data_IF_230029289997
#
_entry.id   IF_230029289997
#
_cell.length_a   1.000
_cell.length_b   1.000
_cell.length_c   1.000
_cell.angle_alpha   90.00
_cell.angle_beta   90.00
_cell.angle_gamma   90.00
#
_symmetry.space_group_name_H-M   'P 1'
#
loop_
_entity.id
_entity.type
_entity.pdbx_description
1 polymer ?
#
# COMPACT_ATOMS: atom_id res chain seq x y z
N UNK A 1 -42.30 1.55 -6.06
CA UNK A 1 -41.40 2.23 -6.19
C UNK A 1 -40.67 2.21 -5.09
N UNK A 2 -40.03 0.57 -5.04
CA UNK A 2 -39.17 -0.39 -3.68
C UNK A 2 -38.01 0.01 -3.73
N UNK A 3 -37.30 1.32 -2.97
CA UNK A 3 -36.26 1.60 -2.25
C UNK A 3 -35.47 0.13 -2.43
N UNK A 4 -34.41 0.01 -3.04
CA UNK A 4 -33.55 -0.95 -2.93
C UNK A 4 -32.38 -0.74 -1.98
N UNK A 5 -32.29 -1.31 -1.04
CA UNK A 5 -31.61 -1.10 0.06
C UNK A 5 -29.95 -2.01 -0.08
N UNK A 6 -29.47 -0.98 -0.52
CA UNK A 6 -27.74 -0.93 -0.61
C UNK A 6 -27.35 -1.90 0.83
N UNK A 7 -26.40 -2.59 0.77
CA UNK A 7 -26.00 -2.89 2.12
C UNK A 7 -25.25 -1.99 2.18
N UNK A 8 -25.73 -1.28 3.90
CA UNK A 8 -24.87 0.00 4.24
C UNK A 8 -23.43 -0.04 3.92
N UNK A 9 -21.91 -0.24 3.59
CA UNK A 9 -20.48 -0.68 3.37
C UNK A 9 -20.39 0.50 4.70
N UNK A 10 -19.66 0.12 5.15
CA UNK A 10 -19.28 0.33 6.88
C UNK A 10 -17.89 1.29 6.29
N UNK A 11 -18.51 2.46 5.72
CA UNK A 11 -17.03 3.59 4.96
C UNK A 11 -17.29 4.77 5.67
N UNK A 12 -15.98 4.79 5.87
CA UNK A 12 -15.18 5.86 6.71
C UNK A 12 -14.64 6.78 5.69
N UNK A 13 -14.47 7.16 4.70
CA UNK A 13 -14.08 7.91 3.67
C UNK A 13 -14.51 9.90 3.94
N UNK A 14 -13.51 10.45 3.11
CA UNK A 14 -14.11 11.88 3.56
C UNK A 14 -15.62 12.28 3.22
N UNK A 15 -16.03 11.48 2.21
CA UNK A 15 -17.63 11.79 1.96
C UNK A 15 -19.01 11.61 2.77
N UNK A 16 -18.27 10.19 3.64
CA UNK A 16 -19.22 9.64 5.15
C UNK A 16 -18.90 10.27 6.53
N UNK A 17 -17.49 10.55 6.46
CA UNK A 17 -17.14 10.98 7.67
C UNK A 17 -15.95 12.41 7.49
N UNK A 18 -16.65 13.11 7.24
CA UNK A 18 -15.59 14.86 6.81
C UNK A 18 -14.86 15.37 8.35
N UNK A 19 -13.51 15.32 8.11
CA UNK A 19 -13.37 15.73 9.12
C UNK A 19 -13.63 17.53 9.14
N UNK A 20 -14.29 18.14 10.13
CA UNK A 20 -14.98 19.12 10.32
C UNK A 20 -13.66 20.81 10.29
N UNK A 21 -12.61 19.42 11.15
CA UNK A 21 -11.61 20.97 11.28
C UNK A 21 -10.59 20.92 10.37
N UNK A 22 -10.48 20.29 9.20
CA UNK A 22 -9.66 20.42 8.24
C UNK A 22 -10.45 21.03 6.95
N UNK A 23 -9.70 22.13 6.38
CA UNK A 23 -10.30 22.68 5.07
C UNK A 23 -10.10 22.36 4.11
N UNK A 24 -10.91 21.25 2.82
CA UNK A 24 -10.42 20.91 1.49
C UNK A 24 -10.08 22.22 0.44
N UNK A 25 -9.04 22.09 0.01
CA UNK A 25 -8.42 22.86 -1.07
C UNK A 25 -9.73 22.81 -2.34
N UNK A 26 -9.37 23.42 -3.32
CA UNK A 26 -10.05 23.63 -4.37
C UNK A 26 -10.15 22.20 -5.05
N UNK A 27 -8.75 21.71 -5.62
CA UNK A 27 -9.24 20.66 -6.40
C UNK A 27 -9.43 19.54 -5.38
N UNK A 28 -9.07 19.62 -3.99
CA UNK A 28 -9.85 18.41 -3.08
C UNK A 28 -11.37 17.93 -3.18
N UNK A 29 -11.99 19.65 -3.16
CA UNK A 29 -13.06 19.69 -3.03
C UNK A 29 -13.91 19.54 -4.45
N UNK A 30 -13.15 20.10 -5.47
CA UNK A 30 -13.39 19.29 -6.85
C UNK A 30 -13.62 17.45 -7.16
N UNK A 31 -12.62 16.51 -6.59
CA UNK A 31 -12.58 15.39 -6.51
C UNK A 31 -13.80 14.79 -5.66
N UNK A 32 -14.25 15.72 -4.32
CA UNK A 32 -15.48 15.16 -3.95
C UNK A 32 -16.31 15.42 -4.53
N UNK A 33 -16.62 16.17 -5.15
CA UNK A 33 -18.05 16.52 -6.27
C UNK A 33 -18.04 15.59 -7.62
N UNK A 34 -16.64 15.35 -7.98
CA UNK A 34 -16.71 14.13 -8.95
C UNK A 34 -17.30 12.81 -8.35
N UNK A 35 -16.27 12.72 -7.46
CA UNK A 35 -17.14 11.23 -6.86
C UNK A 35 -18.48 11.27 -6.21
N UNK A 36 -18.86 12.17 -5.43
CA UNK A 36 -20.21 12.39 -4.56
C UNK A 36 -21.27 12.23 -5.95
N UNK A 37 -20.87 12.64 -6.99
CA UNK A 37 -22.06 12.70 -8.72
C UNK A 37 -21.57 11.54 -9.44
N UNK A 38 -20.73 11.00 -9.30
CA UNK A 38 -20.39 9.68 -10.47
C UNK A 38 -20.10 8.48 -9.99
N UNK A 39 -19.77 8.27 -8.58
CA UNK A 39 -19.23 7.49 -7.67
C UNK A 39 -17.73 7.16 -8.07
N UNK A 40 -17.31 7.82 -8.78
CA UNK A 40 -15.40 7.84 -9.26
C UNK A 40 -15.24 9.07 -9.42
N UNK A 41 -13.56 9.29 -9.72
CA UNK A 41 -13.07 10.08 -9.83
C UNK A 41 -11.83 8.89 -10.69
N UNK A 42 -11.42 9.43 -11.73
CA UNK A 42 -10.08 8.73 -12.64
C UNK A 42 -8.61 9.67 -12.42
N UNK A 43 -7.49 9.41 -12.10
CA UNK A 43 -6.35 10.24 -12.07
C UNK A 43 -5.71 10.02 -12.31
N UNK A 44 -5.11 10.41 -13.64
CA UNK A 44 -4.42 10.25 -14.85
C UNK A 44 -2.85 10.56 -14.43
N UNK A 45 -1.38 9.47 -14.36
CA UNK A 45 -0.34 10.29 -14.29
C UNK A 45 0.66 9.85 -15.74
N UNK A 46 0.68 10.97 -16.34
CA UNK A 46 1.92 10.79 -17.45
C UNK A 46 2.93 10.44 -17.04
N UNK A 47 3.17 9.87 -18.22
CA UNK A 47 4.76 8.94 -18.22
C UNK A 47 6.27 10.37 -18.11
N UNK A 48 6.54 9.85 -17.20
CA UNK A 48 8.04 10.91 -17.21
C UNK A 48 9.05 10.43 -16.40
N UNK A 49 10.78 10.19 -16.37
CA UNK A 49 11.26 10.11 -16.03
C UNK A 49 12.06 8.48 -16.28
N UNK A 50 11.13 8.10 -17.33
CA UNK A 50 11.52 6.32 -18.01
C UNK A 50 10.64 5.45 -16.52
N UNK A 51 9.56 6.50 -16.42
CA UNK A 51 8.58 5.53 -15.60
C UNK A 51 7.28 5.91 -16.94
N UNK A 52 6.73 4.51 -17.25
CA UNK A 52 5.44 4.77 -18.28
C UNK A 52 4.04 5.38 -17.39
N UNK A 53 3.55 5.93 -17.89
CA UNK A 53 2.19 6.62 -17.14
C UNK A 53 1.26 5.53 -16.58
N UNK A 54 0.46 5.97 -15.87
CA UNK A 54 -0.03 4.88 -15.01
C UNK A 54 -1.72 6.14 -14.53
N UNK A 55 -2.65 5.07 -14.56
CA UNK A 55 -4.00 5.52 -14.22
C UNK A 55 -4.57 5.04 -12.55
N UNK A 56 -5.71 5.56 -11.71
CA UNK A 56 -6.59 5.01 -10.94
C UNK A 56 -7.66 5.74 -10.42
N UNK A 57 -8.57 4.70 -10.00
CA UNK A 57 -9.22 5.07 -9.66
C UNK A 57 -9.96 5.54 -8.02
N UNK A 58 -10.87 6.43 -7.45
CA UNK A 58 -10.92 6.60 -6.16
C UNK A 58 -12.53 6.75 -6.30
N UNK A 59 -13.14 5.83 -5.00
CA UNK A 59 -14.48 6.33 -4.98
C UNK A 59 -15.24 4.98 -5.09
N UNK A 60 -15.11 4.04 -6.09
CA UNK A 60 -15.48 2.95 -6.30
C UNK A 60 -15.69 1.82 -5.05
N UNK A 61 -14.92 2.01 -4.30
CA UNK A 61 -15.20 1.25 -2.48
C UNK A 61 -16.11 1.85 -1.92
N UNK A 62 -16.19 3.36 -2.11
CA UNK A 62 -17.33 3.74 -1.52
C UNK A 62 -18.25 3.81 -1.84
N UNK A 63 -18.72 3.89 -3.40
CA UNK A 63 -20.33 3.79 -3.76
C UNK A 63 -20.95 2.30 -4.04
N UNK A 64 -19.88 1.54 -4.56
CA UNK A 64 -19.85 -0.23 -5.20
C UNK A 64 -19.47 -1.12 -4.40
N UNK A 65 -18.75 -1.01 -3.35
CA UNK A 65 -17.89 -1.98 -2.81
C UNK A 65 -16.85 -2.69 -3.22
N UNK A 66 -16.97 -2.43 -4.73
CA UNK A 66 -15.27 -2.66 -5.57
C UNK A 66 -14.19 -2.39 -4.95
N UNK A 67 -12.98 -3.32 -5.37
CA UNK A 67 -12.07 -1.92 -5.43
C UNK A 67 -11.23 -1.31 -5.89
N UNK A 68 -10.26 -0.38 -5.40
CA UNK A 68 -10.21 0.97 -6.84
C UNK A 68 -9.57 0.18 -7.69
N UNK A 69 -9.62 0.85 -8.68
CA UNK A 69 -8.37 0.04 -10.73
C UNK A 69 -7.30 1.22 -10.54
N UNK A 70 -6.64 -0.30 -10.77
CA UNK A 70 -5.61 0.73 -11.54
C UNK A 70 -4.37 0.15 -13.00
N UNK A 71 -4.13 1.17 -13.66
CA UNK A 71 -3.77 0.49 -15.24
C UNK A 71 -2.26 0.93 -15.44
N UNK A 72 -1.33 0.57 -16.28
CA UNK A 72 -0.10 0.86 -16.04
C UNK A 72 0.27 1.05 -17.69
N UNK A 73 1.19 1.39 -18.19
CA UNK A 73 1.85 1.49 -19.16
C UNK A 73 1.35 1.82 -20.69
N UNK A 74 0.00 2.75 -20.83
CA UNK A 74 -0.35 2.80 -21.84
C UNK A 74 -0.72 4.28 -21.65
N UNK A 75 -1.21 4.99 -23.13
CA UNK A 75 -1.33 6.52 -23.53
C UNK A 75 -2.45 6.84 -22.22
N UNK A 76 -2.46 8.01 -21.35
CA UNK A 76 -3.19 8.25 -20.40
C UNK A 76 -4.64 8.16 -20.56
N UNK A 77 -5.32 9.12 -21.89
CA UNK A 77 -6.38 8.61 -22.84
C UNK A 77 -6.83 7.40 -22.75
N UNK A 78 -6.37 6.37 -23.23
CA UNK A 78 -6.46 4.94 -23.17
C UNK A 78 -6.59 4.20 -21.81
N UNK A 79 -5.61 4.79 -20.91
CA UNK A 79 -6.14 3.80 -19.45
C UNK A 79 -7.14 4.56 -18.95
N UNK A 80 -7.30 6.09 -18.49
CA UNK A 80 -8.97 6.69 -18.58
C UNK A 80 -9.81 6.36 -19.01
N UNK A 81 -9.84 5.99 -20.36
CA UNK A 81 -10.93 5.38 -20.85
C UNK A 81 -11.41 4.04 -20.57
N UNK A 82 -10.36 3.24 -20.32
CA UNK A 82 -10.36 1.74 -20.23
C UNK A 82 -11.38 1.13 -18.16
N UNK A 83 -10.64 2.66 -17.84
CA UNK A 83 -11.12 2.59 -15.98
C UNK A 83 -12.21 2.90 -16.13
N UNK A 84 -12.42 4.23 -16.53
CA UNK A 84 -14.60 3.98 -16.97
C UNK A 84 -15.10 3.02 -17.47
N UNK A 85 -14.49 2.75 -18.47
CA UNK A 85 -15.46 1.39 -19.08
C UNK A 85 -15.80 0.08 -17.81
N UNK A 86 -14.69 -0.22 -16.81
CA UNK A 86 -14.77 -1.23 -15.87
C UNK A 86 -15.00 -0.87 -14.82
N UNK A 87 -14.99 0.23 -14.32
CA UNK A 87 -15.87 1.18 -12.97
C UNK A 87 -17.25 1.31 -13.42
N UNK A 88 -17.94 1.25 -15.10
CA UNK A 88 -18.78 1.25 -15.50
C UNK A 88 -19.36 0.10 -14.81
N UNK A 89 -18.70 -1.03 -14.60
CA UNK A 89 -19.48 -2.45 -14.78
C UNK A 89 -19.65 -3.06 -13.22
N UNK A 90 -18.91 -1.69 -12.28
CA UNK A 90 -19.26 -1.95 -10.53
C UNK A 90 -20.73 -1.00 -10.96
N UNK A 91 -21.30 -0.02 -11.45
CA UNK A 91 -22.09 0.37 -11.47
C UNK A 91 -23.77 0.15 -11.89
N UNK A 92 -23.14 -0.46 -12.78
CA UNK A 92 -24.19 -1.53 -13.60
C UNK A 92 -24.37 -3.09 -12.78
N UNK A 93 -23.73 -3.09 -11.52
CA UNK A 93 -24.12 -3.99 -10.43
C UNK A 93 -23.36 -5.67 -10.54
N UNK A 94 -22.38 -5.53 -12.03
CA UNK A 94 -21.66 -6.38 -11.97
C UNK A 94 -20.90 -6.73 -10.23
N UNK A 95 -20.20 -8.35 -10.35
CA UNK A 95 -19.92 -8.51 -8.98
C UNK A 95 -17.93 -8.40 -9.29
N UNK A 96 -17.45 -7.81 -8.54
CA UNK A 96 -15.45 -8.21 -8.74
C UNK A 96 -15.43 -9.73 -8.33
N UNK A 97 -14.98 -9.97 -9.35
CA UNK A 97 -13.86 -11.03 -9.64
C UNK A 97 -12.75 -11.62 -9.86
N UNK A 98 -11.45 -11.30 -8.84
CA UNK A 98 -10.14 -11.72 -9.46
C UNK A 98 -9.86 -12.70 -9.94
N UNK A 99 -8.94 -12.39 -11.11
CA UNK A 99 -8.74 -13.10 -12.36
C UNK A 99 -9.84 -13.20 -13.24
N UNK A 100 -11.23 -12.34 -13.09
CA UNK A 100 -12.02 -12.21 -14.50
C UNK A 100 -11.68 -11.80 -16.08
N UNK A 101 -11.63 -11.90 -16.80
CA UNK A 101 -11.49 -11.28 -17.88
C UNK A 101 -12.63 -10.83 -18.68
N UNK A 102 -12.31 -9.79 -18.89
CA UNK A 102 -13.39 -8.52 -19.78
C UNK A 102 -13.08 -8.02 -20.62
N UNK A 103 -14.17 -8.96 -21.63
CA UNK A 103 -14.53 -8.14 -23.23
C UNK A 103 -14.64 -6.35 -23.36
N UNK A 104 -15.00 -5.86 -24.35
CA UNK A 104 -14.95 -4.39 -24.37
C UNK A 104 -14.46 -3.18 -24.28
N UNK A 105 -13.18 -3.45 -23.11
CA UNK A 105 -12.61 -2.47 -21.82
C UNK A 105 -11.49 -1.40 -23.34
N UNK A 106 -11.30 -2.58 -23.94
CA UNK A 106 -10.25 -2.43 -24.69
C UNK A 106 -10.30 -2.78 -26.34
N UNK A 107 -9.94 -1.92 -27.41
CA UNK A 107 -10.50 -2.17 -28.56
C UNK A 107 -9.64 -3.94 -29.29
N UNK A 108 -10.75 -4.54 -29.22
CA UNK A 108 -10.31 -5.86 -29.64
C UNK A 108 -9.40 -6.32 -29.00
N UNK A 109 -9.20 -6.12 -27.89
CA UNK A 109 -8.41 -7.26 -26.49
C UNK A 109 -9.30 -7.46 -25.15
N UNK A 110 -9.67 -8.44 -24.58
CA UNK A 110 -9.63 -8.69 -23.08
C UNK A 110 -9.01 -7.47 -22.31
N UNK A 111 -9.55 -7.60 -21.31
CA UNK A 111 -8.41 -7.36 -20.00
C UNK A 111 -8.72 -8.07 -19.32
N UNK A 112 -7.81 -8.47 -17.91
CA UNK A 112 -7.84 -8.96 -16.64
C UNK A 112 -7.60 -8.70 -15.84
N UNK A 113 -8.80 -8.65 -14.73
CA UNK A 113 -9.13 -7.91 -13.32
C UNK A 113 -7.89 -8.87 -12.57
N UNK A 114 -6.92 -8.47 -11.93
CA UNK A 114 -5.93 -8.54 -10.94
C UNK A 114 -5.76 -8.25 -9.72
N UNK A 115 -6.23 -8.37 -8.39
CA UNK A 115 -5.75 -7.71 -6.93
C UNK A 115 -4.00 -7.38 -6.81
N UNK A 116 -4.20 -6.06 -6.81
CA UNK A 116 -2.81 -5.58 -6.09
C UNK A 116 -2.27 -5.79 -4.96
N UNK A 117 -0.78 -5.57 -4.69
CA UNK A 117 -0.41 -5.76 -3.17
C UNK A 117 -0.89 -4.20 -2.74
N UNK A 118 -1.31 -4.11 -1.66
CA UNK A 118 -1.42 -2.79 -0.94
C UNK A 118 -0.06 -2.06 -0.72
N UNK A 119 1.16 -2.73 -0.74
CA UNK A 119 2.66 -2.15 -1.05
C UNK A 119 2.32 -0.79 -2.00
N UNK A 120 1.45 -0.94 -3.18
CA UNK A 120 1.97 -0.14 -4.21
C UNK A 120 1.15 1.15 -4.18
N UNK A 121 0.38 1.34 -2.81
CA UNK A 121 -0.63 2.76 -2.60
C UNK A 121 0.43 3.68 -2.19
N UNK A 122 1.18 3.29 -1.39
CA UNK A 122 2.49 4.34 -1.01
C UNK A 122 3.10 5.04 -2.15
N UNK A 123 3.29 4.55 -3.43
CA UNK A 123 4.31 5.01 -4.46
C UNK A 123 3.00 5.77 -5.64
N UNK A 124 2.12 5.09 -5.48
CA UNK A 124 1.05 5.13 -6.84
C UNK A 124 0.01 5.46 -6.76
N UNK A 125 -0.76 5.56 -5.60
CA UNK A 125 -2.35 5.48 -5.61
C UNK A 125 -2.35 6.76 -3.82
N UNK A 126 -1.60 7.65 -3.90
CA UNK A 126 -1.98 9.10 -3.49
C UNK A 126 -3.41 9.65 -2.94
N UNK A 127 -4.06 10.29 -3.96
CA UNK A 127 -5.50 10.70 -3.77
C UNK A 127 -6.66 9.45 -3.32
N UNK A 128 -6.49 8.15 -3.49
CA UNK A 128 -7.34 7.52 -3.06
C UNK A 128 -6.78 6.84 -1.58
N UNK A 129 -5.43 6.88 -0.93
CA UNK A 129 -5.54 6.99 0.34
C UNK A 129 -6.10 8.20 0.95
N UNK A 130 -6.01 9.51 0.73
CA UNK A 130 -6.56 10.40 1.19
C UNK A 130 -8.06 10.61 1.23
N UNK A 131 -8.65 10.07 0.06
CA UNK A 131 -9.86 9.93 0.64
C UNK A 131 -10.67 9.21 1.34
N UNK A 132 -9.70 7.72 1.47
CA UNK A 132 -10.09 6.89 2.05
C UNK A 132 -10.19 7.07 3.90
N UNK A 133 -8.92 7.69 4.12
CA UNK A 133 -8.87 8.39 5.30
C UNK A 133 -8.41 7.08 6.60
N UNK A 134 -8.80 6.31 7.15
CA UNK A 134 -8.36 5.33 8.17
C UNK A 134 -8.84 3.92 7.71
N UNK A 135 -8.87 3.66 6.09
CA UNK A 135 -8.81 2.23 5.77
C UNK A 135 -8.00 2.33 4.14
N UNK A 136 -6.55 1.06 4.59
CA UNK A 136 -5.93 1.40 3.27
C UNK A 136 -6.80 1.00 2.17
N UNK A 137 -6.90 1.42 1.15
CA UNK A 137 -7.87 1.27 -0.38
C UNK A 137 -6.79 -0.20 -0.85
N UNK A 138 -8.16 -1.20 -0.96
CA UNK A 138 -7.55 -2.27 -1.92
C UNK A 138 -8.07 -1.69 -3.48
N UNK A 139 -6.81 -2.22 -4.29
CA UNK A 139 -6.96 -2.25 -5.68
C UNK A 139 -7.15 -3.46 -6.06
N UNK A 140 -7.12 -3.24 -7.74
CA UNK A 140 -7.36 -4.20 -8.41
C UNK A 140 -6.41 -3.61 -9.57
N UNK A 141 -5.89 -4.41 -10.02
CA UNK A 141 -4.54 -4.25 -11.56
C UNK A 141 -5.61 -4.39 -13.10
N UNK A 142 -6.25 -3.88 -13.77
CA UNK A 142 -6.74 -3.92 -15.27
C UNK A 142 -5.37 -4.30 -16.14
N UNK A 143 -5.44 -5.60 -15.94
CA UNK A 143 -4.49 -6.42 -16.84
C UNK A 143 -4.42 -5.72 -18.25
N UNK A 144 -3.86 -5.33 -19.49
CA UNK A 144 -4.18 -5.28 -21.07
C UNK A 144 -2.73 -6.26 -21.32
N UNK A 145 -3.43 -7.00 -22.47
CA UNK A 145 -2.58 -8.08 -23.35
C UNK A 145 -1.78 -7.23 -24.41
N UNK A 146 -0.48 -8.49 -24.96
CA UNK A 146 0.18 -8.59 -25.86
C UNK A 146 -0.89 -8.67 -27.35
N UNK A 147 0.23 -8.36 -28.91
CA UNK A 147 -0.88 -8.16 -29.95
C UNK A 147 -1.52 -9.06 -30.24
N UNK A 148 -1.35 -10.46 -29.55
CA UNK A 148 -1.64 -11.78 -29.88
C UNK A 148 -2.18 -11.89 -28.89
N UNK A 149 -3.32 -11.28 -27.54
CA UNK A 149 -3.54 -11.85 -26.69
C UNK A 149 -3.01 -12.20 -25.11
N UNK A 150 -1.88 -12.55 -25.13
CA UNK A 150 -1.32 -13.05 -24.54
C UNK A 150 -1.35 -12.07 -22.93
N UNK A 151 -1.69 -12.28 -22.11
CA UNK A 151 -0.91 -11.20 -20.44
C UNK A 151 0.46 -12.06 -20.16
N UNK A 152 0.75 -10.63 -19.61
CA UNK A 152 1.72 -11.01 -18.27
C UNK A 152 2.60 -12.03 -18.18
N UNK A 153 1.54 -12.84 -17.62
CA UNK A 153 1.88 -14.25 -16.97
C UNK A 153 1.74 -15.37 -18.09
N UNK A 154 1.11 -15.49 -18.87
CA UNK A 154 1.24 -16.34 -20.19
C UNK A 154 2.21 -16.68 -20.42
N UNK A 155 2.46 -17.91 -20.77
CA UNK A 155 4.02 -18.76 -21.94
C UNK A 155 4.00 -17.94 -23.40
N UNK A 156 4.80 -17.12 -23.63
CA UNK A 156 5.35 -16.42 -24.91
C UNK A 156 4.59 -14.72 -25.29
N UNK A 157 4.42 -13.99 -24.08
CA UNK A 157 3.99 -13.06 -23.77
C UNK A 157 5.01 -12.17 -24.26
N UNK A 158 5.00 -11.21 -24.89
CA UNK A 158 5.97 -10.43 -25.79
C UNK A 158 6.43 -9.39 -24.48
N UNK A 159 7.86 -9.95 -24.22
CA UNK A 159 8.69 -9.55 -23.38
C UNK A 159 9.47 -8.03 -23.18
N UNK A 160 9.04 -7.31 -24.37
CA UNK A 160 9.31 -6.32 -24.64
C UNK A 160 8.50 -4.81 -23.90
N UNK A 161 7.10 -5.38 -23.65
CA UNK A 161 5.65 -4.81 -23.33
C UNK A 161 5.78 -5.04 -21.65
N UNK A 162 6.96 -6.40 -21.04
CA UNK A 162 6.79 -6.13 -19.04
C UNK A 162 6.91 -4.89 -18.53
N UNK A 163 8.43 -4.08 -19.29
CA UNK A 163 8.75 -2.91 -18.53
C UNK A 163 7.23 -1.79 -18.35
N UNK A 164 6.58 -1.90 -19.24
CA UNK A 164 5.12 -0.84 -19.18
C UNK A 164 4.24 -1.40 -18.17
N UNK A 165 4.24 -2.65 -17.64
CA UNK A 165 3.16 -2.71 -17.07
C UNK A 165 3.70 -3.83 -15.78
N UNK A 166 3.93 -3.28 -14.53
CA UNK A 166 4.15 -4.15 -13.29
C UNK A 166 3.18 -5.06 -13.36
N UNK A 167 3.48 -6.08 -12.86
CA UNK A 167 2.33 -6.67 -12.00
C UNK A 167 2.38 -6.32 -10.56
N UNK A 168 1.57 -5.55 -10.18
CA UNK A 168 1.08 -4.71 -9.04
C UNK A 168 0.60 -6.10 -7.85
N UNK A 169 -0.27 -7.27 -8.47
CA UNK A 169 -0.12 -8.07 -7.21
C UNK A 169 1.28 -8.85 -6.46
N UNK A 170 2.10 -8.21 -7.44
CA UNK A 170 3.87 -8.58 -6.56
C UNK A 170 4.04 -7.39 -5.76
N UNK A 171 4.49 -7.87 -4.70
CA UNK A 171 5.75 -6.23 -4.10
C UNK A 171 6.61 -6.22 -5.07
N UNK A 172 7.31 -4.30 -5.02
CA UNK A 172 8.03 -4.27 -5.79
C UNK A 172 9.53 -5.15 -5.64
N UNK A 173 9.91 -4.70 -4.50
CA UNK A 173 11.03 -5.71 -3.85
C UNK A 173 11.47 -7.21 -4.52
N UNK A 174 10.38 -7.63 -5.30
CA UNK A 174 10.25 -9.27 -5.91
C UNK A 174 9.99 -8.96 -7.59
N UNK A 175 10.21 -7.78 -7.83
CA UNK A 175 10.45 -7.64 -9.41
C UNK A 175 11.87 -7.35 -10.04
N UNK A 176 12.19 -7.95 -11.53
CA UNK A 176 13.38 -7.82 -12.30
C UNK A 176 13.53 -6.25 -11.81
N UNK A 177 14.71 -5.92 -12.14
CA UNK A 177 15.32 -4.50 -11.53
C UNK A 177 14.86 -3.64 -13.04
N UNK A 178 14.36 -2.32 -12.81
CA UNK A 178 13.40 -1.73 -13.87
C UNK A 178 12.98 -0.44 -13.20
N UNK A 179 12.38 0.31 -13.85
CA UNK A 179 12.00 1.79 -13.88
C UNK A 179 10.56 1.34 -11.99
N UNK A 180 10.05 1.13 -12.42
CA UNK A 180 9.05 0.39 -10.90
C UNK A 180 9.45 0.19 -9.73
N UNK A 181 10.39 -0.61 -10.03
CA UNK A 181 10.71 -1.14 -8.72
C UNK A 181 11.75 -0.21 -8.45
N UNK A 182 12.78 1.10 -9.02
CA UNK A 182 13.16 1.65 -8.60
C UNK A 182 12.76 3.10 -8.30
N UNK A 183 11.39 3.14 -8.41
CA UNK A 183 9.45 4.11 -8.58
C UNK A 183 9.48 3.98 -7.02
N UNK A 184 8.94 2.47 -7.32
CA UNK A 184 8.60 1.78 -5.76
C UNK A 184 9.80 2.55 -4.58
N UNK A 185 10.89 2.31 -5.29
CA UNK A 185 12.13 2.61 -3.83
C UNK A 185 12.51 3.91 -3.42
N UNK A 186 12.29 5.02 -4.96
CA UNK A 186 12.35 6.70 -4.89
C UNK A 186 11.01 7.52 -4.53
N UNK A 187 9.85 6.75 -4.27
CA UNK A 187 8.53 7.18 -3.95
C UNK A 187 8.29 7.20 -2.75
N UNK A 188 8.39 6.18 -1.84
CA UNK A 188 7.94 6.45 -0.63
C UNK A 188 8.67 7.53 0.82
N UNK A 189 8.10 8.79 0.37
CA UNK A 189 8.10 10.06 0.67
C UNK A 189 9.78 10.47 1.12
N UNK A 190 9.45 12.41 0.98
CA UNK A 190 10.55 12.77 1.53
C UNK A 190 10.27 13.31 2.66
N UNK A 191 10.53 12.17 3.99
CA UNK A 191 11.27 12.48 5.20
C UNK A 191 11.98 10.89 5.57
N UNK A 192 13.08 10.79 4.73
CA UNK A 192 12.83 9.66 3.97
C UNK A 192 14.40 8.76 4.66
N UNK A 193 14.84 9.32 5.71
CA UNK A 193 15.86 8.15 6.35
C UNK A 193 15.90 7.34 7.23
N UNK A 194 14.60 7.56 8.19
CA UNK A 194 14.10 6.49 9.35
C UNK A 194 13.50 5.29 8.55
N UNK A 195 12.60 5.54 7.31
CA UNK A 195 11.93 4.18 6.86
C UNK A 195 12.74 2.87 5.85
N UNK A 196 13.74 3.18 5.42
CA UNK A 196 14.34 2.46 4.72
C UNK A 196 15.68 2.23 5.50
N UNK A 197 15.80 2.47 6.63
CA UNK A 197 17.04 2.05 7.78
C UNK A 197 16.97 0.60 8.26
N UNK A 198 17.97 0.17 7.93
CA UNK A 198 17.92 -1.05 8.47
C UNK A 198 18.32 -1.36 10.04
N UNK A 199 17.27 -2.28 10.63
CA UNK A 199 17.64 -2.21 11.95
C UNK A 199 17.43 -4.08 12.13
N UNK A 200 17.91 -4.32 13.55
CA UNK A 200 18.33 -5.46 14.48
C UNK A 200 16.53 -5.96 14.80
N UNK A 201 16.41 -7.32 14.20
CA UNK A 201 15.10 -7.76 14.04
C UNK A 201 14.81 -9.13 14.65
N UNK A 202 14.19 -9.64 16.12
CA UNK A 202 14.39 -11.25 15.98
C UNK A 202 13.80 -11.71 14.87
N UNK A 203 14.48 -13.09 14.45
CA UNK A 203 14.58 -13.87 13.35
C UNK A 203 12.69 -14.65 13.13
N UNK A 204 12.20 -14.67 14.40
CA UNK A 204 10.84 -15.22 14.28
C UNK A 204 9.77 -13.98 14.07
N UNK A 205 10.23 -12.45 13.87
CA UNK A 205 9.62 -11.65 13.67
C UNK A 205 9.40 -11.71 12.67
N UNK A 206 10.38 -11.75 11.35
CA UNK A 206 10.48 -11.55 10.04
C UNK A 206 10.07 -12.89 9.17
N UNK A 207 10.10 -14.32 9.95
CA UNK A 207 10.09 -15.14 9.73
C UNK A 207 8.68 -16.32 9.66
N UNK A 208 8.38 -15.92 11.00
CA UNK A 208 7.41 -16.42 11.80
C UNK A 208 6.00 -15.66 11.61
N UNK A 209 6.06 -14.02 11.98
CA UNK A 209 5.15 -13.28 11.77
C UNK A 209 5.07 -12.99 13.45
N UNK A 210 5.84 -13.54 14.25
CA UNK A 210 6.32 -13.04 15.41
C UNK A 210 6.15 -11.43 16.18
N UNK A 211 5.21 -11.02 17.26
CA UNK A 211 4.82 -9.66 17.68
C UNK A 211 6.08 -9.29 18.26
N UNK A 212 6.59 -7.92 18.03
CA UNK A 212 7.91 -7.25 18.60
C UNK A 212 6.94 -6.86 19.71
N UNK A 213 7.58 -7.39 20.79
CA UNK A 213 7.65 -6.97 22.27
C UNK A 213 8.13 -6.11 22.79
N UNK A 214 9.53 -5.50 21.99
CA UNK A 214 10.87 -4.65 22.75
C UNK A 214 11.63 -4.04 21.43
N UNK A 215 11.95 -2.79 21.78
CA UNK A 215 12.25 -1.54 21.08
C UNK A 215 13.46 -0.84 21.80
N UNK A 216 14.96 -1.49 21.55
CA UNK A 216 15.84 -0.74 22.01
C UNK A 216 16.60 0.60 21.02
N UNK A 217 17.07 1.27 21.47
CA UNK A 217 18.19 2.11 20.70
C UNK A 217 19.09 2.40 21.74
N UNK A 218 20.24 1.53 21.57
CA UNK A 218 21.32 1.61 22.26
C UNK A 218 22.14 2.59 22.04
N UNK A 219 23.65 2.71 23.03
CA UNK A 219 24.22 3.80 22.98
C UNK A 219 25.30 3.78 22.24
N UNK A 220 25.69 2.96 21.18
CA UNK A 220 26.34 2.46 20.18
C UNK A 220 25.29 3.45 18.76
N UNK A 221 24.37 3.49 18.78
CA UNK A 221 23.17 3.86 17.92
C UNK A 221 22.45 3.29 17.04
N UNK A 222 22.38 1.86 16.93
CA UNK A 222 21.84 1.12 16.75
C UNK A 222 20.55 0.53 17.46
N UNK A 223 19.49 0.27 16.51
CA UNK A 223 17.92 -0.24 16.76
C UNK A 223 17.66 -1.88 16.60
N UNK A 224 16.93 -2.21 17.56
CA UNK A 224 16.80 -3.70 17.83
C UNK A 224 15.38 -3.56 17.92
N UNK A 225 14.70 -4.57 17.32
CA UNK A 225 13.09 -5.27 17.69
C UNK A 225 13.03 -6.27 17.75
N UNK A 226 12.91 -6.62 19.25
CA UNK A 226 12.50 -8.27 19.36
C UNK A 226 11.33 -8.52 19.91
N UNK A 227 11.24 -10.14 19.66
CA UNK A 227 9.92 -10.80 20.18
C UNK A 227 10.17 -11.10 21.49
N UNK A 228 10.99 -10.80 22.67
CA UNK A 228 11.28 -11.06 23.71
C UNK A 228 11.66 -9.78 24.46
N UNK A 229 11.31 -9.70 25.58
CA UNK A 229 11.43 -8.47 26.79
C UNK A 229 12.93 -8.68 27.02
N UNK A 230 13.62 -10.05 26.80
CA UNK A 230 14.99 -10.30 27.34
C UNK A 230 16.10 -10.15 26.47
N UNK A 231 16.76 -8.79 26.82
CA UNK A 231 17.70 -8.19 25.64
C UNK A 231 19.06 -8.85 25.20
N UNK A 232 19.28 -10.03 26.36
CA UNK A 232 20.51 -10.55 26.06
C UNK A 232 20.87 -11.94 24.82
N UNK A 233 19.81 -11.74 24.51
CA UNK A 233 19.80 -13.21 23.12
C UNK A 233 20.13 -12.45 22.15
N UNK A 234 21.56 -12.39 21.53
CA UNK A 234 22.01 -11.84 20.52
C UNK A 234 22.08 -12.77 19.42
N UNK A 235 21.54 -14.30 19.67
CA UNK A 235 22.01 -14.89 18.68
C UNK A 235 21.11 -15.05 18.00
N UNK A 236 19.81 -14.98 18.03
CA UNK A 236 18.83 -15.37 16.30
C UNK A 236 18.05 -13.76 16.17
N UNK A 237 19.13 -12.76 15.86
CA UNK A 237 18.53 -11.83 15.25
C UNK A 237 18.95 -11.65 13.48
N UNK A 238 18.22 -11.28 12.68
CA UNK A 238 17.94 -10.47 11.31
C UNK A 238 17.92 -9.41 11.03
N UNK A 239 18.64 -8.55 9.68
CA UNK A 239 18.43 -7.38 9.53
C UNK A 239 17.03 -6.79 8.35
N UNK A 240 16.08 -6.08 9.24
CA UNK A 240 14.98 -5.86 8.20
C UNK A 240 14.75 -4.55 8.36
N UNK A 241 13.98 -4.06 7.20
CA UNK A 241 13.70 -2.83 6.95
C UNK A 241 12.84 -2.35 8.03
N UNK A 242 12.72 -0.97 8.98
CA UNK A 242 11.79 -0.84 9.98
C UNK A 242 10.20 -0.48 9.25
N UNK A 243 10.75 -0.41 8.01
CA UNK A 243 8.95 -0.05 7.48
C UNK A 243 8.33 -1.37 7.50
N UNK A 244 8.56 -2.31 7.12
CA UNK A 244 8.39 -3.57 7.50
C UNK A 244 7.14 -3.85 8.40
N UNK A 245 8.24 -3.37 9.95
CA UNK A 245 7.46 -3.74 11.17
C UNK A 245 7.16 -2.43 11.37
N UNK A 246 7.16 -1.70 11.07
CA UNK A 246 5.90 -0.13 11.32
C UNK A 246 4.59 -0.75 10.48
N UNK A 247 5.03 -1.39 9.68
CA UNK A 247 3.47 -1.79 8.79
C UNK A 247 2.63 -2.96 9.31
N UNK A 248 3.56 -3.91 10.14
CA UNK A 248 2.70 -5.26 11.25
C UNK A 248 2.21 -4.54 12.25
N UNK A 249 2.95 -3.32 12.82
CA UNK A 249 2.36 -3.51 13.92
C UNK A 249 2.81 -1.31 13.98
N UNK A 250 2.06 -0.81 13.84
CA UNK A 250 1.70 0.62 13.79
C UNK A 250 2.03 1.10 15.44
N UNK A 251 1.93 0.41 16.28
CA UNK A 251 2.04 1.48 17.50
C UNK A 251 3.47 1.62 17.48
N UNK A 252 4.61 1.03 17.02
CA UNK A 252 5.82 1.17 17.06
C UNK A 252 6.61 2.51 16.08
N UNK A 253 5.62 3.34 15.80
CA UNK A 253 5.91 4.63 15.74
C UNK A 253 6.29 5.49 16.67
N UNK A 254 5.23 5.55 17.50
CA UNK A 254 5.97 5.86 18.97
C UNK A 254 6.87 6.13 19.71
N UNK A 255 7.72 5.15 19.31
CA UNK A 255 9.12 4.57 20.17
C UNK A 255 10.23 5.46 18.78
N UNK A 256 10.01 6.20 18.01
CA UNK A 256 10.88 6.33 16.60
C UNK A 256 11.35 7.60 17.62
N UNK A 257 10.93 8.18 19.00
CA UNK A 257 11.64 9.64 19.14
C UNK A 257 12.53 8.85 20.59
N UNK A 258 12.64 7.67 20.92
CA UNK A 258 13.59 6.87 21.99
C UNK A 258 15.12 7.60 21.89
N UNK A 259 15.58 7.80 22.98
CA UNK A 259 16.73 8.29 23.10
C UNK A 259 17.88 7.20 23.40
N UNK A 260 19.42 7.46 23.03
CA UNK A 260 20.15 6.99 23.06
C UNK A 260 20.24 6.22 24.63
N UNK A 261 20.18 4.67 24.39
CA UNK A 261 20.43 3.58 25.68
C UNK A 261 18.72 3.45 26.40
N UNK A 262 17.45 4.02 25.72
CA UNK A 262 16.40 3.45 26.14
C UNK A 262 16.00 2.34 25.22
N UNK A 263 15.05 1.55 26.04
CA UNK A 263 14.12 0.61 25.72
C UNK A 263 12.56 0.49 25.67
N UNK A 264 11.87 0.62 25.40
CA UNK A 264 10.74 0.12 25.11
C UNK A 264 10.40 -1.74 24.88
N UNK A 265 9.60 -1.54 26.06
CA UNK A 265 9.15 -2.84 25.97
C UNK A 265 7.09 -3.38 26.43
N UNK A 266 6.25 -4.38 26.40
CA UNK A 266 5.04 -4.62 26.58
C UNK A 266 5.05 -5.92 26.62
N UNK A 267 4.27 -6.72 27.54
CA UNK A 267 4.17 -7.95 27.63
C UNK A 267 3.42 -8.71 26.37
N UNK A 268 2.30 -7.95 25.91
CA UNK A 268 1.66 -8.43 24.52
C UNK A 268 1.40 -7.11 23.66
N UNK A 269 1.13 -7.58 22.35
CA UNK A 269 0.14 -6.81 21.52
C UNK A 269 -0.34 -5.32 21.73
N UNK A 270 -1.62 -6.24 22.94
CA UNK A 270 -2.43 -5.25 23.56
C UNK A 270 -2.10 -4.70 24.82
N UNK A 271 -0.63 -4.96 25.11
CA UNK A 271 -0.11 -4.71 26.49
C UNK A 271 0.29 -3.02 26.26
N UNK A 272 -0.13 -1.67 27.40
CA UNK A 272 0.88 -0.88 27.23
C UNK A 272 2.64 -1.16 27.19
N UNK A 273 2.85 -0.23 26.67
CA UNK A 273 4.22 0.08 26.77
C UNK A 273 4.80 0.85 27.11
N UNK A 274 6.06 0.39 27.96
CA UNK A 274 6.67 0.58 29.22
C UNK A 274 8.04 1.00 28.55
N UNK A 275 8.59 2.09 28.88
CA UNK A 275 9.68 3.01 28.95
C UNK A 275 10.78 2.97 29.99
N UNK A 276 12.21 2.45 29.72
CA UNK A 276 13.26 2.38 30.65
C UNK A 276 14.33 3.03 30.01
N UNK A 277 15.72 3.80 30.57
CA UNK A 277 17.12 3.77 30.43
C UNK A 277 17.23 2.33 30.40
N UNK A 278 17.98 2.07 29.19
CA UNK A 278 19.08 0.96 29.05
C UNK A 278 19.77 0.30 30.65
N UNK A 279 19.54 -0.49 31.37
CA UNK A 279 20.51 -0.24 32.23
C UNK A 279 22.19 -0.55 32.51
N UNK A 280 22.64 0.53 33.17
CA UNK A 280 24.16 0.52 33.01
C UNK A 280 24.53 -1.18 32.91
N UNK A 281 25.39 -1.61 32.56
CA UNK A 281 25.96 -2.35 32.11
C UNK A 281 27.05 -2.69 33.65
N UNK A 282 26.58 -3.63 34.56
CA UNK A 282 27.72 -4.18 35.30
C UNK A 282 27.42 -3.86 36.89
N UNK A 283 26.52 -4.73 37.30
CA UNK A 283 26.01 -4.97 38.99
C UNK A 283 26.09 -6.30 39.24
N UNK A 284 27.49 -6.28 39.20
CA UNK A 284 28.07 -7.63 40.11
C UNK A 284 27.34 -8.24 41.19
N UNK A 285 26.96 -9.35 41.37
CA UNK A 285 26.29 -10.11 42.64
C UNK A 285 27.59 -9.86 43.41
N UNK A 286 27.50 -9.28 44.38
CA UNK A 286 28.11 -9.90 45.21
C UNK A 286 27.62 -11.05 46.27
#
# INVERSE_FOLDING_TARGET
>A
MTSSGAASIDCRCRLCEPDADVHDDEQETRALDIIGRHGWLVTAIEAADGIPGWAFTTGLTHSFGWPELAMTGLPTATLHACLNEVAGRARDGVPYVDGARLGDVLEGYDVELRSADLIWNYSLFGWSRWFAQHVEPRFAQVVWPDRAGRFPADEGFDQALAHLQPRLGVPPRHHDPGPWRAWAADSVWPGREASNRMVLVSRSVVEAGAPVLSVTFDDDGDWSFTDSTDTDDASDVALAHLFHLLMDDPSLDQHMGLQRGQTAWRASVEAPWQVSDSADGGGSHG
#
